data_IF_750465015848
#
_entry.id   IF_750465015848
#
_cell.length_a   1.000
_cell.length_b   1.000
_cell.length_c   1.000
_cell.angle_alpha   90.00
_cell.angle_beta   90.00
_cell.angle_gamma   90.00
#
_symmetry.space_group_name_H-M   'P 1'
#
loop_
_entity.id
_entity.type
_entity.pdbx_description
1 polymer ?
#
# COMPACT_ATOMS: atom_id res chain seq x y z
N UNK A 1 19.20 -37.45 23.37
CA UNK A 1 17.91 -35.85 23.54
C UNK A 1 17.90 -36.41 24.98
N UNK A 2 18.74 -34.96 26.18
CA UNK A 2 18.33 -35.28 26.83
C UNK A 2 16.88 -34.31 27.01
N UNK A 3 16.54 -34.19 28.54
CA UNK A 3 14.97 -33.68 28.97
C UNK A 3 14.82 -32.07 28.42
N UNK A 4 16.05 -31.51 28.83
CA UNK A 4 16.21 -30.16 28.18
C UNK A 4 16.64 -30.25 26.93
N UNK A 5 17.05 -30.84 26.15
CA UNK A 5 16.91 -30.65 24.53
C UNK A 5 15.39 -30.86 24.11
N UNK A 6 14.25 -31.65 24.65
CA UNK A 6 13.42 -32.00 24.52
C UNK A 6 12.27 -30.87 24.92
N UNK A 7 12.39 -30.28 25.67
CA UNK A 7 11.51 -28.89 25.84
C UNK A 7 12.41 -28.13 25.18
N UNK A 8 13.24 -27.88 24.82
CA UNK A 8 14.02 -26.27 23.81
C UNK A 8 13.11 -27.07 22.08
N UNK A 9 13.02 -28.18 21.76
CA UNK A 9 12.44 -28.59 20.77
C UNK A 9 10.60 -28.25 21.02
N UNK A 10 10.19 -28.31 21.83
CA UNK A 10 8.65 -27.98 21.57
C UNK A 10 8.73 -26.36 21.98
N UNK A 11 9.56 -26.43 22.56
CA UNK A 11 9.15 -24.62 22.64
C UNK A 11 9.31 -23.76 21.12
N UNK A 12 10.68 -24.37 20.60
CA UNK A 12 10.53 -23.95 19.42
C UNK A 12 9.51 -24.12 18.08
N UNK A 13 9.18 -25.32 18.79
CA UNK A 13 8.02 -25.96 17.69
C UNK A 13 6.86 -24.94 17.76
N UNK A 14 6.24 -24.79 19.35
CA UNK A 14 5.60 -23.61 19.64
C UNK A 14 5.49 -22.78 18.93
N UNK A 15 6.75 -21.81 18.84
CA UNK A 15 7.37 -20.63 18.22
C UNK A 15 7.18 -20.47 17.01
N UNK A 16 7.72 -21.86 16.05
CA UNK A 16 7.22 -21.92 14.55
C UNK A 16 5.82 -21.80 14.01
N UNK A 17 4.88 -22.55 14.95
CA UNK A 17 3.01 -22.84 14.83
C UNK A 17 2.67 -21.23 15.04
N UNK A 18 3.65 -20.60 16.12
CA UNK A 18 2.62 -18.99 16.47
C UNK A 18 3.18 -18.22 15.70
N UNK A 19 4.53 -18.00 14.50
CA UNK A 19 4.77 -17.18 13.72
C UNK A 19 4.06 -17.72 12.14
N UNK A 20 3.82 -19.33 11.95
CA UNK A 20 3.15 -19.67 11.03
C UNK A 20 1.68 -18.77 11.31
N UNK A 21 0.96 -18.36 12.14
CA UNK A 21 -0.53 -18.17 12.29
C UNK A 21 0.01 -16.49 12.14
N UNK A 22 0.78 -16.31 12.77
CA UNK A 22 0.89 -14.99 12.96
C UNK A 22 1.23 -14.17 11.35
N UNK A 23 2.00 -14.54 10.43
CA UNK A 23 2.30 -14.70 8.88
C UNK A 23 0.89 -14.83 8.20
N UNK A 24 -0.19 -15.55 8.41
CA UNK A 24 -1.43 -15.98 7.59
C UNK A 24 -2.15 -14.55 7.80
N UNK A 25 -2.37 -14.75 9.39
CA UNK A 25 -3.08 -13.29 9.69
C UNK A 25 -2.64 -12.09 9.19
N UNK A 26 -1.33 -11.80 8.84
CA UNK A 26 -0.55 -10.52 8.07
C UNK A 26 -1.22 -10.91 6.60
N UNK A 27 -1.21 -11.58 5.91
CA UNK A 27 -0.93 -11.95 4.40
C UNK A 27 -2.52 -10.78 3.87
N UNK A 28 -3.91 -11.56 4.55
CA UNK A 28 -5.00 -11.06 4.02
C UNK A 28 -4.93 -9.50 4.72
N UNK A 29 -4.62 -8.70 5.78
CA UNK A 29 -4.67 -7.30 5.23
C UNK A 29 -3.80 -6.72 4.72
N UNK A 30 -2.26 -7.18 4.43
CA UNK A 30 -1.31 -6.47 3.55
C UNK A 30 -2.05 -6.66 1.79
N UNK A 31 -3.03 -7.99 1.72
CA UNK A 31 -2.98 -7.23 0.00
C UNK A 31 -4.20 -6.56 -0.07
N UNK A 32 -5.07 -6.73 1.04
CA UNK A 32 -6.67 -5.88 1.19
C UNK A 32 -5.78 -4.10 1.22
N UNK A 33 -4.54 -3.91 1.87
CA UNK A 33 -3.92 -2.42 1.70
C UNK A 33 -3.13 -2.41 0.59
N UNK A 34 -2.45 -3.60 0.07
CA UNK A 34 -1.68 -2.83 -1.56
C UNK A 34 -2.92 -3.07 -2.80
N UNK A 35 -4.24 -3.62 -2.27
CA UNK A 35 -5.16 -3.50 -3.72
C UNK A 35 -5.67 -2.12 -2.82
N UNK A 36 -5.65 -1.01 -1.89
CA UNK A 36 -6.14 0.17 -1.42
C UNK A 36 -5.13 1.00 -2.37
N UNK A 37 -4.17 0.73 -2.42
CA UNK A 37 -3.17 2.12 -2.74
C UNK A 37 -3.10 2.24 -4.46
N UNK A 38 -4.02 1.28 -5.19
CA UNK A 38 -4.22 1.58 -6.79
C UNK A 38 -5.58 2.01 -7.13
N UNK A 39 -5.75 3.32 -6.97
CA UNK A 39 -6.88 3.93 -7.56
C UNK A 39 -7.42 4.03 -9.09
N UNK A 40 -7.83 3.06 -9.78
CA UNK A 40 -7.53 4.54 -11.27
C UNK A 40 -8.21 5.39 -11.65
N UNK A 41 -7.28 6.46 -12.38
CA UNK A 41 -7.30 7.93 -12.27
C UNK A 41 -9.06 8.33 -12.65
N UNK A 42 -9.36 8.63 -11.49
CA UNK A 42 -11.01 9.39 -12.19
C UNK A 42 -11.47 10.16 -13.52
N UNK A 43 -12.05 10.01 -13.98
CA UNK A 43 -12.55 11.10 -15.83
C UNK A 43 -12.16 12.09 -15.44
N UNK A 44 -13.21 12.59 -14.39
CA UNK A 44 -12.60 14.55 -13.86
C UNK A 44 -11.67 15.02 -13.35
N UNK A 45 -10.51 14.17 -13.01
CA UNK A 45 -9.14 14.39 -12.56
C UNK A 45 -8.00 14.22 -13.93
N UNK A 46 -9.15 13.69 -15.33
CA UNK A 46 -7.64 13.56 -16.51
C UNK A 46 -7.30 14.55 -17.02
N UNK A 47 -7.59 16.23 -17.06
CA UNK A 47 -7.25 17.10 -17.41
C UNK A 47 -6.32 18.15 -16.64
N UNK A 48 -6.47 17.52 -15.17
CA UNK A 48 -5.66 17.35 -14.01
C UNK A 48 -4.64 17.48 -14.02
N UNK A 49 -4.35 15.99 -14.16
CA UNK A 49 -3.38 15.27 -13.81
C UNK A 49 -2.20 15.59 -15.34
N UNK A 50 -2.87 15.41 -16.59
CA UNK A 50 -2.48 15.81 -17.70
C UNK A 50 -1.39 17.47 -17.38
N UNK A 51 -2.70 18.37 -16.77
CA UNK A 51 -1.66 19.48 -16.99
C UNK A 51 -0.54 19.09 -15.99
N UNK A 52 -0.80 18.80 -14.67
CA UNK A 52 0.49 18.65 -14.10
C UNK A 52 1.80 17.54 -14.12
N UNK A 53 1.67 16.89 -15.43
CA UNK A 53 2.65 15.90 -16.07
C UNK A 53 3.29 17.00 -17.11
N UNK A 54 2.74 18.17 -17.73
CA UNK A 54 3.46 18.93 -18.58
C UNK A 54 3.59 19.63 -18.32
N UNK A 55 3.27 20.14 -17.15
CA UNK A 55 4.34 21.33 -16.34
C UNK A 55 5.62 19.97 -15.77
N UNK A 56 5.79 19.40 -15.67
CA UNK A 56 6.94 18.56 -15.19
C UNK A 56 7.12 18.63 -13.09
N UNK A 57 5.20 18.80 -12.87
CA UNK A 57 5.28 18.49 -11.21
C UNK A 57 5.27 17.34 -10.47
N UNK A 58 5.00 16.20 -11.43
CA UNK A 58 5.04 14.74 -11.53
C UNK A 58 5.42 13.66 -12.56
N UNK A 59 6.11 12.78 -12.46
CA UNK A 59 6.62 11.65 -13.66
C UNK A 59 5.75 10.91 -14.07
N UNK A 60 4.32 9.94 -13.16
CA UNK A 60 3.68 8.91 -13.28
C UNK A 60 2.76 8.93 -12.73
N UNK A 61 1.01 9.17 -12.26
CA UNK A 61 0.17 9.23 -11.84
C UNK A 61 -1.11 7.96 -11.39
N UNK A 62 -0.50 6.79 -11.84
CA UNK A 62 -1.40 5.58 -11.44
C UNK A 62 -1.55 4.83 -10.04
N UNK A 63 -2.35 5.14 -9.78
CA UNK A 63 -2.32 4.54 -8.35
C UNK A 63 -2.03 5.56 -7.24
N UNK A 64 -2.77 6.77 -7.80
CA UNK A 64 -2.93 7.92 -6.54
C UNK A 64 -3.91 7.88 -5.37
N UNK A 65 -4.04 8.72 -4.46
CA UNK A 65 -5.15 8.62 -3.52
C UNK A 65 -6.50 9.23 -4.08
N UNK A 66 -7.30 9.58 -3.64
CA UNK A 66 -8.53 10.20 -3.95
C UNK A 66 -8.22 11.95 -3.72
N UNK A 67 -7.37 11.96 -2.66
CA UNK A 67 -6.92 13.23 -1.77
C UNK A 67 -5.76 14.05 -3.15
N UNK A 68 -5.09 12.57 -3.76
CA UNK A 68 -4.50 13.39 -4.48
C UNK A 68 -4.30 14.23 -5.33
N UNK A 69 -5.59 13.17 -6.59
CA UNK A 69 -6.49 14.02 -7.24
C UNK A 69 -7.67 15.16 -7.18
N UNK A 70 -7.67 15.26 -5.96
CA UNK A 70 -8.96 16.38 -5.32
C UNK A 70 -7.73 17.57 -5.63
N UNK A 71 -6.36 17.46 -4.61
CA UNK A 71 -5.24 18.40 -4.94
C UNK A 71 -4.80 18.80 -6.09
N UNK A 72 -4.48 17.71 -7.27
CA UNK A 72 -3.55 18.09 -8.26
C UNK A 72 -4.93 18.93 -8.95
N UNK A 73 -6.71 18.62 -8.88
CA UNK A 73 -7.73 19.55 -9.04
C UNK A 73 -7.75 21.02 -9.25
N UNK A 74 -7.67 20.85 -7.65
CA UNK A 74 -7.15 22.32 -6.84
C UNK A 74 -6.44 23.20 -7.79
N UNK A 75 -5.07 22.81 -7.93
CA UNK A 75 -4.21 23.28 -8.03
C UNK A 75 -3.78 24.09 -9.49
N UNK A 76 -5.05 23.14 -10.64
CA UNK A 76 -5.29 23.16 -11.80
C UNK A 76 -6.61 24.48 -12.14
N UNK A 77 -7.85 24.69 -10.56
CA UNK A 77 -8.53 25.80 -10.62
C UNK A 77 -8.18 27.16 -10.01
N UNK A 78 -6.48 26.82 -9.34
CA UNK A 78 -5.79 28.06 -9.00
C UNK A 78 -4.56 28.65 -10.05
N UNK A 79 -4.71 28.10 -11.17
CA UNK A 79 -4.33 28.33 -12.26
C UNK A 79 -2.41 27.93 -12.06
N UNK A 80 -2.09 27.46 -10.94
CA UNK A 80 -0.62 26.94 -10.58
C UNK A 80 0.02 25.86 -11.51
N UNK A 81 -1.10 24.65 -12.16
CA UNK A 81 0.04 23.88 -13.25
C UNK A 81 -1.65 24.24 -14.73
#
# INVERSE_FOLDING_TARGET
MTAADRKAFEDLQKSVDQLTKDKEGLEQPLKDLEGKQKMVVPAWTESSVAAAVNVGLFDALDGGSSDFYRFVTLLKRKGVI
#
